data_IF_106692385945
#
_entry.id   IF_106692385945
#
_cell.length_a   1.000
_cell.length_b   1.000
_cell.length_c   1.000
_cell.angle_alpha   90.00
_cell.angle_beta   90.00
_cell.angle_gamma   90.00
#
_symmetry.space_group_name_H-M   'P 1'
#
loop_
_entity.id
_entity.type
_entity.pdbx_description
1 polymer ?
#
# COMPACT_ATOMS: atom_id res chain seq x y z
N UNK A 1 2.67 38.57 -36.06
CA UNK A 1 3.35 38.22 -34.67
C UNK A 1 2.09 38.20 -33.78
N UNK A 2 2.18 37.03 -32.66
CA UNK A 2 1.53 36.81 -31.88
C UNK A 2 1.65 35.18 -31.85
N UNK A 3 1.80 34.39 -30.62
CA UNK A 3 2.56 34.62 -29.35
C UNK A 3 3.09 33.45 -28.68
N UNK A 4 4.40 33.04 -28.30
CA UNK A 4 4.84 31.98 -27.76
C UNK A 4 4.20 31.71 -26.60
N UNK A 5 3.59 30.44 -26.51
CA UNK A 5 3.04 30.23 -25.19
C UNK A 5 4.14 29.19 -24.71
N UNK A 6 5.11 29.46 -23.50
CA UNK A 6 6.15 28.84 -23.25
C UNK A 6 5.30 27.74 -22.77
N UNK A 7 5.51 26.12 -23.08
CA UNK A 7 5.20 24.87 -22.19
C UNK A 7 6.18 25.07 -20.99
N UNK A 8 5.63 25.40 -19.89
CA UNK A 8 6.73 24.59 -18.72
C UNK A 8 6.25 23.56 -18.42
N UNK A 9 7.23 22.13 -19.06
CA UNK A 9 7.27 21.09 -18.93
C UNK A 9 7.43 20.80 -17.05
N UNK A 10 6.38 20.51 -16.50
CA UNK A 10 6.10 20.06 -15.12
C UNK A 10 6.06 18.33 -15.61
N UNK A 11 6.88 17.97 -15.19
CA UNK A 11 6.76 16.49 -15.55
C UNK A 11 5.50 16.27 -14.54
N UNK A 12 4.66 15.36 -14.72
CA UNK A 12 3.42 14.45 -13.93
C UNK A 12 4.03 14.50 -12.92
N UNK A 13 3.51 14.78 -11.51
CA UNK A 13 3.77 14.80 -10.38
C UNK A 13 3.00 13.38 -10.27
N UNK A 14 4.01 12.41 -9.85
CA UNK A 14 3.63 10.96 -8.87
C UNK A 14 2.93 11.40 -7.88
N UNK A 15 1.77 11.64 -7.82
CA UNK A 15 0.86 11.61 -6.63
C UNK A 15 1.29 11.18 -5.56
N UNK A 16 1.08 11.85 -4.33
CA UNK A 16 1.62 11.19 -3.23
C UNK A 16 0.48 9.88 -2.64
N UNK A 17 1.01 8.75 -1.85
CA UNK A 17 0.66 7.46 -1.77
C UNK A 17 1.35 6.34 -1.90
N UNK A 18 0.38 5.38 -2.03
CA UNK A 18 1.48 3.79 -1.62
C UNK A 18 1.02 3.16 -2.67
N UNK A 19 2.18 2.22 -3.04
CA UNK A 19 2.57 1.28 -4.08
C UNK A 19 2.98 -0.08 -3.60
N UNK A 20 2.28 -1.14 -3.39
CA UNK A 20 2.46 -2.13 -3.26
C UNK A 20 1.78 -3.07 -3.86
N UNK A 21 2.77 -4.41 -4.04
CA UNK A 21 2.57 -6.02 -4.62
C UNK A 21 1.73 -6.89 -3.99
N UNK A 22 1.76 -6.54 -2.72
CA UNK A 22 1.27 -7.59 -1.43
C UNK A 22 2.31 -9.01 -1.36
N UNK A 23 2.39 -9.75 -2.35
CA UNK A 23 3.49 -10.95 -2.32
C UNK A 23 3.16 -11.88 -3.57
N UNK A 24 4.33 -11.90 -4.16
CA UNK A 24 3.85 -12.60 -5.89
C UNK A 24 3.45 -14.10 -5.76
N UNK A 25 3.68 -14.91 -4.47
CA UNK A 25 3.06 -16.21 -4.70
C UNK A 25 1.58 -15.84 -4.11
N UNK A 26 1.28 -15.23 -3.47
CA UNK A 26 -0.03 -15.07 -3.28
C UNK A 26 -1.36 -14.40 -4.43
N UNK A 27 -0.74 -13.33 -5.28
CA UNK A 27 -1.28 -13.30 -6.69
C UNK A 27 -0.65 -14.39 -7.71
N UNK A 28 -0.03 -15.03 -7.64
CA UNK A 28 0.01 -16.36 -8.52
C UNK A 28 -1.45 -17.56 -8.07
N UNK A 29 -1.17 -17.81 -6.99
CA UNK A 29 -2.16 -18.53 -6.00
C UNK A 29 -3.69 -18.17 -6.66
N UNK A 30 -3.87 -16.55 -6.43
CA UNK A 30 -5.03 -16.05 -6.60
C UNK A 30 -5.12 -16.09 -8.18
N UNK A 31 -4.20 -15.52 -9.25
CA UNK A 31 -4.75 -15.78 -10.53
C UNK A 31 -4.40 -16.98 -11.50
N UNK A 32 -4.55 -18.02 -10.94
CA UNK A 32 -4.34 -19.37 -11.34
C UNK A 32 -5.38 -20.45 -11.43
N UNK A 33 -6.23 -19.83 -9.96
CA UNK A 33 -7.64 -20.34 -9.62
C UNK A 33 -8.68 -20.26 -10.80
N UNK A 34 -9.69 -21.04 -10.71
CA UNK A 34 -10.68 -21.11 -11.62
C UNK A 34 -11.57 -19.95 -10.89
N UNK A 35 -12.03 -18.74 -11.64
CA UNK A 35 -12.51 -17.67 -11.55
C UNK A 35 -11.97 -17.13 -10.64
N UNK A 36 -10.51 -17.10 -10.61
CA UNK A 36 -9.79 -16.35 -9.78
C UNK A 36 -9.29 -14.37 -9.90
N UNK A 37 -9.40 -13.53 -9.47
CA UNK A 37 -8.84 -11.86 -9.59
C UNK A 37 -8.65 -11.43 -8.61
N UNK A 38 -8.10 -10.45 -8.90
CA UNK A 38 -7.96 -9.36 -8.06
C UNK A 38 -8.49 -7.95 -8.68
N UNK A 39 -9.02 -6.84 -8.24
CA UNK A 39 -9.81 -5.94 -8.66
C UNK A 39 -9.53 -4.58 -7.71
N UNK A 40 -9.51 -3.62 -8.19
CA UNK A 40 -9.41 -2.32 -7.68
C UNK A 40 -10.41 -1.57 -7.41
N UNK A 41 -10.70 -0.86 -6.82
CA UNK A 41 -11.85 0.11 -6.63
C UNK A 41 -11.83 1.32 -5.44
N UNK A 42 -12.63 2.82 -5.42
CA UNK A 42 -12.40 3.77 -4.99
C UNK A 42 -11.08 4.79 -5.51
N UNK A 43 -10.10 4.82 -4.45
CA UNK A 43 -9.23 5.31 -5.10
C UNK A 43 -7.22 4.57 -4.89
N UNK A 44 -7.80 3.23 -5.39
CA UNK A 44 -7.51 2.16 -5.75
C UNK A 44 -7.47 1.91 -7.15
N UNK A 45 -5.90 2.12 -7.64
CA UNK A 45 -5.47 1.46 -9.08
C UNK A 45 -4.45 0.69 -8.70
N UNK A 46 -4.40 -0.32 -10.26
CA UNK A 46 -3.45 -0.98 -10.81
C UNK A 46 -2.30 -0.14 -11.39
N UNK A 47 -1.20 -0.51 -11.17
CA UNK A 47 0.16 0.29 -11.93
C UNK A 47 1.02 -0.55 -13.27
N UNK A 48 1.63 0.10 -14.04
CA UNK A 48 1.83 -0.40 -14.75
C UNK A 48 2.72 -1.92 -15.02
N UNK A 49 3.79 -1.99 -13.46
CA UNK A 49 4.23 -3.10 -12.95
C UNK A 49 3.25 -3.97 -12.36
N UNK A 50 1.62 -3.76 -11.78
CA UNK A 50 1.52 -4.81 -11.32
C UNK A 50 0.96 -4.51 -9.81
N UNK A 51 1.83 -3.92 -9.83
CA UNK A 51 1.83 -3.62 -8.15
C UNK A 51 0.72 -2.63 -7.99
N UNK A 52 -0.17 -2.74 -6.15
CA UNK A 52 -1.54 -1.84 -6.20
C UNK A 52 -0.81 -0.75 -6.08
N UNK A 53 -2.04 0.57 -6.74
CA UNK A 53 -1.74 1.97 -5.81
C UNK A 53 -2.73 2.47 -5.33
N UNK A 54 -2.20 3.40 -3.64
CA UNK A 54 -3.86 3.66 -2.35
C UNK A 54 -3.07 5.22 -3.19
N UNK A 55 -4.17 5.85 -2.88
CA UNK A 55 -3.88 7.75 -3.10
C UNK A 55 -3.61 8.13 -1.48
N UNK A 56 -3.20 8.96 -0.59
CA UNK A 56 -3.06 9.57 0.26
C UNK A 56 -4.16 10.19 0.60
N UNK A 57 -4.78 9.92 1.65
CA UNK A 57 -6.08 10.60 2.36
C UNK A 57 -6.29 11.52 2.70
N UNK A 58 -4.85 11.02 3.83
CA UNK A 58 -4.94 11.62 4.91
C UNK A 58 -3.36 12.15 5.62
N UNK A 59 -2.61 12.52 5.80
CA UNK A 59 -0.94 12.69 6.45
C UNK A 59 -0.87 13.98 7.75
N UNK A 60 -1.90 14.19 7.84
CA UNK A 60 -2.03 15.24 9.06
C UNK A 60 -1.45 14.84 10.24
N UNK A 61 -1.46 13.47 10.53
CA UNK A 61 -1.10 13.05 11.99
C UNK A 61 -0.08 12.71 11.71
N UNK A 62 1.33 12.32 10.38
CA UNK A 62 2.38 12.54 10.36
C UNK A 62 3.14 14.05 10.74
N UNK A 63 4.62 13.43 11.04
CA UNK A 63 5.88 14.01 11.22
C UNK A 63 6.67 14.05 10.31
N UNK A 64 7.07 15.32 9.46
CA UNK A 64 7.89 14.86 8.22
C UNK A 64 9.38 14.81 8.64
N UNK A 65 9.43 15.55 9.87
CA UNK A 65 10.86 15.78 10.16
C UNK A 65 11.35 15.10 11.45
N UNK A 66 9.81 14.35 12.47
CA UNK A 66 10.45 13.15 12.81
C UNK A 66 10.42 12.00 12.17
N UNK A 67 10.11 12.20 10.82
CA UNK A 67 9.62 10.53 10.36
C UNK A 67 8.82 9.72 11.01
N UNK A 68 7.65 10.46 12.26
CA UNK A 68 7.13 9.52 12.75
C UNK A 68 5.17 10.10 12.66
N UNK A 69 4.31 9.11 12.56
CA UNK A 69 3.26 9.25 13.02
C UNK A 69 2.37 8.29 12.06
N UNK A 70 0.77 8.77 11.86
CA UNK A 70 0.70 7.91 10.57
C UNK A 70 -0.04 8.60 9.59
N UNK A 71 -0.08 7.98 7.75
CA UNK A 71 0.04 8.22 7.10
C UNK A 71 -1.19 7.42 6.45
N UNK A 72 -2.50 7.83 6.05
CA UNK A 72 -3.71 7.05 5.60
C UNK A 72 -3.72 7.13 4.49
N UNK A 73 -4.19 6.04 3.62
CA UNK A 73 -4.18 5.91 2.49
C UNK A 73 -5.99 5.31 1.86
N UNK A 74 -6.44 5.64 0.90
CA UNK A 74 -8.09 5.37 0.70
C UNK A 74 -7.66 4.09 -0.63
N UNK A 75 -8.46 3.42 -0.68
CA UNK A 75 -9.16 2.38 -2.14
C UNK A 75 -8.91 0.90 -1.27
N UNK A 76 -8.90 0.01 -2.23
CA UNK A 76 -9.93 -0.72 -1.71
C UNK A 76 -9.32 -2.21 -3.21
N UNK A 77 -8.58 -3.26 -2.86
CA UNK A 77 -8.56 -4.30 -3.82
C UNK A 77 -9.04 -5.59 -3.53
N UNK A 78 -9.72 -6.18 -4.06
CA UNK A 78 -11.03 -7.19 -3.85
C UNK A 78 -10.38 -8.63 -4.35
N UNK A 79 -9.64 -9.13 -3.48
CA UNK A 79 -9.30 -10.79 -4.41
C UNK A 79 -10.19 -11.78 -3.90
N UNK A 80 -10.66 -12.36 -5.32
CA UNK A 80 -11.82 -13.30 -5.56
C UNK A 80 -10.87 -14.82 -6.05
N UNK A 81 -11.39 -16.21 -5.64
CA UNK A 81 -10.81 -17.49 -6.18
C UNK A 81 -12.18 -18.27 -5.92
N UNK A 82 -11.99 -19.54 -6.32
CA UNK A 82 -12.97 -20.74 -6.70
C UNK A 82 -14.48 -20.37 -6.70
N UNK A 83 -14.49 -18.94 -7.67
CA UNK A 83 -15.78 -18.33 -8.42
C UNK A 83 -16.70 -18.13 -7.05
N UNK A 84 -15.53 -17.15 -6.50
CA UNK A 84 -16.25 -16.74 -5.05
C UNK A 84 -16.29 -16.83 -4.07
N UNK A 85 -15.92 -18.22 -3.76
CA UNK A 85 -16.19 -18.57 -2.47
C UNK A 85 -14.52 -18.30 -1.49
N UNK A 86 -13.78 -17.93 -2.07
CA UNK A 86 -12.70 -17.36 -1.64
C UNK A 86 -13.18 -15.81 -1.78
N UNK A 87 -12.91 -14.57 -0.79
CA UNK A 87 -13.03 -13.30 -1.36
C UNK A 87 -12.61 -12.90 -0.02
N UNK A 88 -11.77 -11.68 -0.42
CA UNK A 88 -10.50 -11.12 1.01
C UNK A 88 -10.27 -9.68 0.01
N UNK A 89 -10.82 -8.93 1.28
CA UNK A 89 -10.23 -7.57 0.38
C UNK A 89 -9.34 -6.80 1.57
N UNK A 90 -8.63 -5.73 0.98
CA UNK A 90 -7.70 -5.26 1.48
C UNK A 90 -8.06 -3.13 1.72
N UNK A 91 -8.68 -2.73 2.76
CA UNK A 91 -9.16 -1.42 2.65
C UNK A 91 -8.76 -0.63 2.98
N UNK A 92 -8.42 0.47 2.90
CA UNK A 92 -8.06 1.87 3.40
C UNK A 92 -7.05 1.75 4.40
N UNK A 93 -5.64 1.15 3.54
CA UNK A 93 -3.92 1.20 3.81
C UNK A 93 -3.83 2.08 5.15
N UNK A 94 -3.66 1.84 6.46
CA UNK A 94 -2.95 2.90 7.55
C UNK A 94 -1.67 2.45 7.81
N UNK A 95 -0.77 3.27 7.18
CA UNK A 95 1.12 3.30 7.74
C UNK A 95 1.31 3.96 9.11
N UNK A 96 1.58 3.37 9.44
CA UNK A 96 2.45 3.69 10.93
C UNK A 96 3.68 4.07 11.01
N UNK A 97 4.48 4.82 11.61
CA UNK A 97 6.14 5.08 11.72
C UNK A 97 6.35 5.62 12.87
N UNK A 98 6.96 5.00 13.38
CA UNK A 98 7.77 5.02 14.73
C UNK A 98 9.49 5.14 14.73
N UNK A 99 10.11 5.21 15.51
CA UNK A 99 11.26 5.34 16.04
C UNK A 99 11.90 3.87 15.65
N UNK A 100 10.97 2.57 16.12
CA UNK A 100 11.30 1.43 16.20
C UNK A 100 11.30 0.46 14.60
N UNK A 101 10.48 1.72 13.42
CA UNK A 101 9.68 0.95 12.34
C UNK A 101 8.38 1.43 12.04
N UNK A 102 8.17 0.66 11.04
CA UNK A 102 6.05 0.92 11.62
C UNK A 102 5.60 -0.38 11.10
N UNK A 103 3.80 -0.03 10.72
CA UNK A 103 3.64 -0.79 10.69
C UNK A 103 2.09 -0.67 9.76
N UNK A 104 1.83 -1.42 9.13
CA UNK A 104 0.74 -1.15 7.76
C UNK A 104 -0.30 -2.00 8.04
N UNK A 105 -1.72 -1.45 8.27
CA UNK A 105 -2.93 -2.08 8.60
C UNK A 105 -3.52 -1.53 7.22
N UNK A 106 -5.05 -2.52 7.50
CA UNK A 106 -5.77 -2.45 6.64
C UNK A 106 -7.23 -3.22 7.00
N UNK A 107 -8.22 -2.45 6.45
CA UNK A 107 -9.54 -3.59 6.70
C UNK A 107 -10.01 -5.21 5.95
N UNK A 108 -10.18 -5.50 6.07
CA UNK A 108 -10.24 -6.82 6.05
C UNK A 108 -11.91 -7.35 5.49
N UNK A 109 -12.84 -6.71 5.93
CA UNK A 109 -14.52 -6.57 6.12
C UNK A 109 -15.27 -5.88 6.62
N UNK A 110 -16.38 -6.32 7.27
CA UNK A 110 -17.56 -5.12 7.93
C UNK A 110 -17.77 -5.18 8.95
N UNK A 111 -17.24 -4.60 10.32
CA UNK A 111 -17.43 -4.97 12.05
C UNK A 111 -16.48 -3.85 12.50
N UNK A 112 -16.42 -3.74 13.68
CA UNK A 112 -15.83 -2.85 14.20
C UNK A 112 -14.00 -3.21 14.61
N UNK A 113 -14.11 -4.79 14.73
CA UNK A 113 -12.62 -5.05 14.79
C UNK A 113 -12.01 -5.05 13.40
N UNK A 114 -12.67 -4.54 12.26
CA UNK A 114 -11.97 -4.92 10.90
C UNK A 114 -10.88 -4.75 10.16
N UNK A 115 -10.20 -3.62 11.19
CA UNK A 115 -8.64 -3.50 11.09
C UNK A 115 -7.39 -4.22 11.77
N UNK A 116 -6.58 -4.14 10.65
CA UNK A 116 -5.75 -5.10 11.49
C UNK A 116 -4.35 -4.98 10.54
N UNK A 117 -3.23 -4.88 11.69
CA UNK A 117 -1.91 -4.96 11.17
C UNK A 117 -1.91 -6.39 10.02
N UNK A 118 -1.24 -5.93 8.81
CA UNK A 118 -1.02 -6.62 8.04
C UNK A 118 0.36 -7.54 7.85
N UNK A 119 1.50 -6.17 7.99
CA UNK A 119 2.86 -5.90 7.74
C UNK A 119 3.34 -5.34 8.92
N UNK A 120 4.79 -5.44 9.40
CA UNK A 120 5.79 -4.79 9.79
C UNK A 120 6.41 -4.06 8.84
N UNK A 121 6.48 -3.05 8.58
CA UNK A 121 7.63 -2.46 7.34
C UNK A 121 8.88 -1.63 8.38
N UNK A 122 9.93 -1.90 7.67
CA UNK A 122 11.22 -1.53 7.85
C UNK A 122 11.96 -0.55 6.85
N UNK A 123 11.59 0.56 7.19
CA UNK A 123 11.28 1.76 6.63
C UNK A 123 13.33 2.06 6.72
N UNK A 124 13.94 2.77 5.44
CA UNK A 124 15.08 3.24 5.41
C UNK A 124 15.23 4.53 5.09
N UNK A 125 15.70 5.59 5.61
CA UNK A 125 15.99 7.06 4.96
C UNK A 125 15.09 7.52 4.17
N UNK A 126 13.72 8.70 3.94
CA UNK A 126 13.13 8.59 2.70
C UNK A 126 14.25 9.30 1.92
N UNK A 127 14.12 9.63 0.63
CA UNK A 127 14.83 10.40 -0.24
C UNK A 127 13.56 11.77 -0.33
N UNK A 128 14.49 13.22 -0.21
CA UNK A 128 13.78 14.34 -0.32
C UNK A 128 13.48 14.68 -1.74
N UNK A 129 13.29 14.95 -2.27
CA UNK A 129 12.81 15.60 -3.35
C UNK A 129 11.93 16.92 -3.36
N UNK A 130 11.67 18.21 -3.50
CA UNK A 130 11.27 19.69 -3.11
C UNK A 130 10.10 19.14 -2.08
N UNK A 131 8.79 19.32 -2.15
CA UNK A 131 8.02 18.94 -1.31
C UNK A 131 7.78 17.49 -1.19
N UNK A 132 8.27 16.02 -1.43
CA UNK A 132 8.12 15.28 -1.46
C UNK A 132 9.27 15.02 -0.53
N UNK A 133 8.03 13.27 0.85
CA UNK A 133 9.50 12.42 1.05
C UNK A 133 8.99 10.89 -0.19
N UNK A 134 10.25 10.55 -0.22
CA UNK A 134 9.91 9.27 -1.07
C UNK A 134 10.62 8.08 -0.47
N UNK A 135 9.98 6.95 -0.23
CA UNK A 135 10.38 5.53 0.11
C UNK A 135 10.40 4.87 -0.70
N UNK A 136 11.33 4.47 -2.03
CA UNK A 136 11.26 3.42 -2.71
C UNK A 136 11.03 1.82 -2.48
N UNK A 137 11.64 1.69 -1.14
CA UNK A 137 11.72 0.15 -1.13
C UNK A 137 11.49 0.01 0.02
N UNK A 138 10.53 0.14 1.00
CA UNK A 138 10.35 -0.46 2.50
C UNK A 138 9.98 -1.28 2.92
N UNK A 139 11.28 -2.29 3.34
CA UNK A 139 11.19 -3.79 3.89
C UNK A 139 9.41 -4.17 4.16
N UNK A 140 9.16 -5.32 3.87
CA UNK A 140 7.72 -5.79 4.84
C UNK A 140 7.92 -6.82 5.54
N UNK A 141 7.41 -7.42 6.30
CA UNK A 141 7.34 -8.93 7.23
C UNK A 141 6.20 -9.26 7.75
N UNK A 142 5.70 -10.53 7.31
CA UNK A 142 4.05 -10.99 7.64
C UNK A 142 3.87 -10.49 9.37
N UNK A 143 2.41 -9.58 9.82
CA UNK A 143 2.46 -9.58 11.24
C UNK A 143 1.92 -11.09 11.92
N UNK A 144 2.39 -11.44 12.97
CA UNK A 144 1.62 -12.41 13.62
C UNK A 144 0.15 -12.32 13.34
N UNK A 145 -0.25 -10.75 13.89
CA UNK A 145 -2.06 -10.66 13.59
C UNK A 145 -2.45 -11.15 12.11
N UNK A 146 -1.71 -11.61 11.16
CA UNK A 146 -2.18 -11.51 10.04
C UNK A 146 -2.11 -13.18 9.61
N UNK A 147 -1.50 -13.60 10.25
CA UNK A 147 -1.16 -15.37 9.78
C UNK A 147 -2.61 -16.41 9.39
N UNK A 148 -3.31 -16.04 10.32
CA UNK A 148 -4.43 -16.55 10.39
C UNK A 148 -5.72 -16.06 9.17
N UNK A 149 -5.43 -14.83 8.54
CA UNK A 149 -6.03 -14.39 7.87
C UNK A 149 -5.57 -14.87 6.08
N UNK A 150 -4.35 -15.41 5.78
CA UNK A 150 -3.77 -16.06 4.81
C UNK A 150 -4.16 -17.88 5.15
N UNK A 151 -4.53 -18.22 5.90
CA UNK A 151 -4.97 -19.69 6.05
C UNK A 151 -3.82 -20.49 6.82
N UNK A 152 -2.70 -19.46 7.33
CA UNK A 152 -1.60 -20.38 7.89
C UNK A 152 -0.44 -20.57 7.05
N UNK A 153 -0.92 -20.20 5.72
CA UNK A 153 -0.03 -20.70 4.64
C UNK A 153 1.65 -19.62 4.64
N UNK A 154 1.17 -19.22 5.55
CA UNK A 154 3.05 -17.82 5.58
C UNK A 154 2.71 -17.73 6.75
N UNK A 155 4.04 -17.80 7.12
CA UNK A 155 4.39 -17.43 8.81
C UNK A 155 4.52 -15.72 9.41
N UNK A 156 4.26 -15.77 10.35
CA UNK A 156 5.02 -14.54 10.72
C UNK A 156 6.67 -14.09 10.90
N UNK A 157 6.80 -13.26 10.40
CA UNK A 157 8.61 -12.59 9.76
C UNK A 157 8.60 -12.84 8.31
N UNK A 158 7.82 -13.93 7.89
CA UNK A 158 7.81 -13.87 6.20
C UNK A 158 7.96 -12.34 5.76
N UNK A 159 8.76 -12.47 4.01
CA UNK A 159 9.24 -11.42 3.64
C UNK A 159 7.69 -11.05 2.55
N UNK A 160 7.14 -10.18 2.64
CA UNK A 160 5.92 -9.23 1.76
C UNK A 160 6.73 -8.99 0.70
N UNK A 161 5.94 -8.49 -0.33
CA UNK A 161 6.65 -7.08 -1.08
C UNK A 161 7.06 -6.01 -0.44
N UNK A 162 7.96 -4.91 -0.59
CA UNK A 162 8.37 -3.81 -0.27
C UNK A 162 7.20 -2.74 -0.62
N UNK A 163 7.03 -1.82 0.15
CA UNK A 163 6.52 -0.38 -0.12
C UNK A 163 7.28 0.35 -0.77
N UNK A 164 6.59 1.11 -1.48
CA UNK A 164 6.84 2.09 -2.41
C UNK A 164 5.80 3.74 -1.85
N UNK A 165 6.48 4.66 -1.23
CA UNK A 165 5.46 5.30 -0.28
C UNK A 165 6.08 6.70 -0.63
N UNK A 166 5.47 7.60 -0.61
CA UNK A 166 5.43 9.27 -1.05
C UNK A 166 4.15 9.89 -0.93
N UNK A 167 5.00 11.28 0.29
CA UNK A 167 4.22 12.02 0.91
C UNK A 167 4.49 13.13 0.92
N UNK A 168 3.99 14.47 1.28
CA UNK A 168 4.40 15.84 1.45
C UNK A 168 4.92 16.12 2.75
N UNK A 169 6.10 16.87 1.99
CA UNK A 169 6.76 17.70 3.47
C UNK A 169 6.19 18.62 3.94
#
# INVERSE_FOLDING_TARGET
MSETIASTGESPSIGTGLAWGVKDSFLRYITTMPGGSATTSGDATTTRDGSFYFATADQSGFDTTALTGTIKFSGRINFVGHFGALSVSLVDPWLILDSEGGSLSVEWGTGPESRSEIVRVIPDAPVAAGSVLAWRAAETFLSPLAVAQFNSVYRAGEPFAPLAIRVLR
#
